data_IF_413836505281
#
_entry.id   IF_413836505281
#
_cell.length_a   1.000
_cell.length_b   1.000
_cell.length_c   1.000
_cell.angle_alpha   90.00
_cell.angle_beta   90.00
_cell.angle_gamma   90.00
#
_symmetry.space_group_name_H-M   'P 1'
#
loop_
_entity.id
_entity.type
_entity.pdbx_description
1 polymer ?
#
# COMPACT_ATOMS: atom_id res chain seq x y z
N UNK A 1 5.87 8.16 17.19
CA UNK A 1 6.46 9.39 15.59
C UNK A 1 6.68 8.17 14.77
N UNK A 2 5.69 9.12 14.03
CA UNK A 2 5.50 7.78 12.57
C UNK A 2 6.45 8.68 11.75
N UNK A 3 7.10 7.39 10.74
CA UNK A 3 7.54 7.76 9.25
C UNK A 3 6.02 6.74 7.90
N UNK A 4 6.18 7.19 7.06
CA UNK A 4 5.42 7.06 5.91
C UNK A 4 6.08 6.96 4.70
N UNK A 5 6.88 5.55 3.99
CA UNK A 5 6.96 6.19 2.45
C UNK A 5 6.37 4.93 1.63
N UNK A 6 5.89 5.89 0.51
CA UNK A 6 4.28 5.39 -0.41
C UNK A 6 4.79 5.94 -1.90
N UNK A 7 4.20 5.17 -2.69
CA UNK A 7 4.33 5.38 -3.88
C UNK A 7 3.33 5.33 -4.85
N UNK A 8 2.66 5.24 -6.10
CA UNK A 8 3.51 6.60 -6.72
C UNK A 8 2.80 8.07 -5.92
N UNK A 9 3.61 8.97 -6.09
CA UNK A 9 3.27 10.16 -5.80
C UNK A 9 2.16 10.88 -6.77
N UNK A 10 1.34 11.78 -6.82
CA UNK A 10 -0.04 12.34 -7.43
C UNK A 10 0.33 13.91 -8.00
N UNK A 11 1.28 14.36 -7.10
CA UNK A 11 1.52 15.65 -8.00
C UNK A 11 2.89 16.10 -7.50
N UNK A 12 3.03 15.98 -6.24
CA UNK A 12 4.47 16.17 -5.44
C UNK A 12 5.69 14.91 -5.02
N UNK A 13 6.59 14.88 -5.50
CA UNK A 13 7.28 14.21 -4.95
C UNK A 13 7.64 13.69 -3.45
N UNK A 14 7.33 15.01 -2.35
CA UNK A 14 7.37 14.72 -1.27
C UNK A 14 6.40 14.02 -0.59
N UNK A 15 5.11 13.86 -1.37
CA UNK A 15 3.83 12.91 -0.60
C UNK A 15 4.69 11.60 -0.43
N UNK A 16 5.74 11.02 -0.90
CA UNK A 16 6.36 9.84 -0.70
C UNK A 16 6.88 9.89 0.37
N UNK A 17 7.16 10.91 1.39
CA UNK A 17 8.01 10.44 2.62
C UNK A 17 7.57 11.56 2.99
N UNK A 18 6.95 10.90 4.20
CA UNK A 18 5.77 11.84 5.35
C UNK A 18 6.31 11.36 6.82
N UNK A 19 6.35 12.19 7.34
CA UNK A 19 6.84 12.25 8.56
C UNK A 19 5.96 12.74 9.93
N UNK A 20 5.77 12.23 10.27
CA UNK A 20 4.27 12.56 11.49
C UNK A 20 2.92 12.82 10.63
N UNK A 21 2.87 12.90 9.64
CA UNK A 21 1.90 13.22 8.95
C UNK A 21 1.93 14.50 7.88
N UNK A 22 2.73 14.85 7.96
CA UNK A 22 3.37 16.10 7.04
C UNK A 22 4.74 15.60 6.25
N UNK A 23 4.18 15.75 4.33
CA UNK A 23 5.44 15.55 3.79
C UNK A 23 6.74 16.33 4.06
N UNK A 24 8.22 15.60 3.91
CA UNK A 24 9.16 16.06 4.15
C UNK A 24 9.35 17.33 3.09
N UNK A 25 9.80 18.56 3.50
CA UNK A 25 10.30 19.15 2.93
C UNK A 25 11.16 19.51 1.70
N UNK A 26 11.41 20.08 0.37
CA UNK A 26 12.45 19.99 -0.72
C UNK A 26 13.44 19.99 0.28
N UNK A 27 14.43 20.65 1.44
CA UNK A 27 15.52 20.68 1.77
C UNK A 27 16.07 19.80 2.53
N UNK A 28 14.94 19.16 2.94
CA UNK A 28 15.09 18.04 3.76
C UNK A 28 15.40 16.73 2.80
N UNK A 29 14.81 16.45 1.86
CA UNK A 29 14.40 15.06 0.66
C UNK A 29 16.26 15.68 -0.15
N UNK A 30 16.40 17.11 -0.59
CA UNK A 30 17.93 17.69 -1.17
C UNK A 30 19.01 16.62 -0.51
N UNK A 31 18.34 16.86 0.86
CA UNK A 31 20.05 17.20 1.64
C UNK A 31 20.14 15.61 2.13
N UNK A 32 18.78 14.66 1.49
CA UNK A 32 19.36 13.01 2.01
C UNK A 32 19.47 12.55 0.35
N UNK A 33 19.18 12.75 -0.48
CA UNK A 33 20.07 12.78 -1.28
C UNK A 33 21.44 12.91 -1.73
N UNK A 34 22.00 14.15 -1.62
CA UNK A 34 23.34 14.49 -1.29
C UNK A 34 24.11 13.53 -0.32
N UNK A 35 23.18 13.01 0.50
CA UNK A 35 24.26 12.47 1.61
C UNK A 35 24.31 10.90 0.90
N UNK A 36 22.75 10.64 0.08
CA UNK A 36 22.83 9.00 -1.03
C UNK A 36 24.21 8.88 -1.69
N UNK A 37 24.35 10.30 -2.61
CA UNK A 37 25.13 10.76 -3.61
C UNK A 37 26.72 10.38 -2.91
N UNK A 38 27.31 10.96 -1.99
CA UNK A 38 28.26 10.87 -1.35
C UNK A 38 28.35 9.76 -0.66
N UNK A 39 27.51 8.52 -0.53
CA UNK A 39 28.03 7.42 0.03
C UNK A 39 27.75 6.33 -1.14
N UNK A 40 27.26 6.62 -2.22
CA UNK A 40 26.89 5.14 -3.34
C UNK A 40 28.60 5.03 -3.61
N UNK A 41 29.55 5.60 -3.77
CA UNK A 41 30.44 5.43 -4.70
C UNK A 41 30.31 5.31 -6.01
N UNK A 42 29.63 5.85 -6.74
CA UNK A 42 29.26 5.31 -8.32
C UNK A 42 28.83 3.90 -8.80
N UNK A 43 28.00 2.80 -7.48
CA UNK A 43 26.55 2.22 -7.39
C UNK A 43 25.95 3.07 -8.55
N UNK A 44 25.36 2.56 -9.45
CA UNK A 44 23.91 2.75 -9.89
C UNK A 44 22.98 2.43 -9.31
N UNK A 45 22.02 3.31 -8.94
CA UNK A 45 21.07 3.22 -8.38
C UNK A 45 19.74 3.58 -9.57
N UNK A 46 18.73 2.98 -9.00
CA UNK A 46 17.57 3.07 -9.89
C UNK A 46 16.60 4.45 -9.48
N UNK A 47 15.98 5.16 -9.97
CA UNK A 47 15.14 6.18 -9.16
C UNK A 47 14.37 5.62 -8.27
N UNK A 48 13.67 4.43 -7.81
CA UNK A 48 13.22 3.95 -6.60
C UNK A 48 13.79 3.58 -5.57
N UNK A 49 15.42 2.76 -5.75
CA UNK A 49 16.44 2.41 -5.08
C UNK A 49 16.91 3.83 -4.76
N UNK A 50 16.77 4.91 -5.36
CA UNK A 50 17.64 6.30 -4.56
C UNK A 50 16.55 6.92 -3.75
N UNK A 51 15.41 7.15 -4.08
CA UNK A 51 14.31 7.41 -3.18
C UNK A 51 13.83 7.00 -1.95
N UNK A 52 14.21 5.76 -2.38
CA UNK A 52 13.96 4.62 -0.82
C UNK A 52 15.07 4.89 -0.05
N UNK A 53 16.54 5.11 -0.67
CA UNK A 53 17.29 5.46 -0.03
C UNK A 53 17.51 6.88 1.04
N UNK A 54 16.95 7.41 0.52
CA UNK A 54 16.82 9.32 0.61
C UNK A 54 15.69 9.10 1.40
N UNK A 55 14.24 8.11 1.87
CA UNK A 55 13.43 8.03 2.64
C UNK A 55 13.97 7.48 3.94
N UNK A 56 14.41 6.56 3.93
CA UNK A 56 15.41 6.16 4.67
C UNK A 56 16.31 6.75 5.67
N UNK A 57 17.00 8.20 5.19
CA UNK A 57 17.88 9.10 5.55
C UNK A 57 16.98 10.21 6.65
N UNK A 58 16.40 10.43 6.07
CA UNK A 58 14.53 11.49 6.59
C UNK A 58 14.93 11.10 7.58
N UNK A 59 14.21 9.81 7.70
CA UNK A 59 13.33 8.78 9.14
C UNK A 59 14.34 8.55 9.46
N UNK A 60 15.72 8.01 9.72
CA UNK A 60 17.05 7.99 10.72
C UNK A 60 17.32 9.58 11.49
N UNK A 61 17.22 10.31 11.06
CA UNK A 61 17.49 11.84 11.44
C UNK A 61 16.24 12.32 11.98
N UNK A 62 15.04 12.04 11.61
CA UNK A 62 13.61 12.00 12.52
C UNK A 62 13.25 11.53 13.43
N UNK A 63 14.41 10.28 14.13
CA UNK A 63 14.27 9.84 14.91
C UNK A 63 13.04 8.82 15.54
N UNK A 64 12.48 8.38 14.41
CA UNK A 64 10.74 7.88 14.48
C UNK A 64 10.60 6.77 15.03
N UNK A 65 9.56 6.20 15.81
CA UNK A 65 9.68 5.05 16.30
C UNK A 65 8.81 3.89 15.85
N UNK A 66 8.12 4.56 14.66
CA UNK A 66 7.18 3.10 13.47
C UNK A 66 7.82 4.10 12.02
N UNK A 67 8.28 2.78 11.23
CA UNK A 67 8.61 3.13 9.59
C UNK A 67 7.56 2.60 8.67
N UNK A 68 6.31 3.23 8.35
CA UNK A 68 5.55 2.23 7.43
C UNK A 68 6.02 2.51 6.29
N UNK A 69 6.26 1.32 5.50
CA UNK A 69 7.07 1.20 4.23
C UNK A 69 6.01 0.39 3.05
N UNK A 70 5.78 1.67 2.06
CA UNK A 70 5.51 0.34 1.56
C UNK A 70 5.97 -0.24 -0.25
N UNK A 71 6.07 -0.92 -0.50
CA UNK A 71 6.76 -2.26 -1.74
C UNK A 71 6.52 -1.34 -2.67
N UNK A 72 7.35 -0.85 -3.46
CA UNK A 72 7.05 -0.24 -5.17
C UNK A 72 6.51 -1.22 -5.68
N UNK A 73 7.32 -2.64 -5.49
CA UNK A 73 6.74 -3.35 -6.73
C UNK A 73 7.23 -4.95 -6.09
N UNK A 74 6.47 -5.92 -6.41
CA UNK A 74 6.86 -7.64 -5.55
C UNK A 74 6.60 -7.38 -4.29
N UNK A 75 8.01 -7.22 -3.85
CA UNK A 75 8.30 -7.63 -2.32
C UNK A 75 9.33 -8.20 -2.31
N UNK A 76 10.30 -9.24 -2.62
CA UNK A 76 11.26 -10.72 -2.51
C UNK A 76 12.60 -9.25 -2.91
N UNK A 77 12.35 -8.29 -3.73
CA UNK A 77 13.87 -7.83 -4.32
C UNK A 77 13.68 -6.39 -4.46
N UNK A 78 12.45 -5.94 -3.78
CA UNK A 78 12.04 -4.42 -3.85
C UNK A 78 13.04 -3.60 -2.77
N UNK A 79 13.35 -2.24 -2.97
CA UNK A 79 14.04 -2.12 -2.71
C UNK A 79 14.07 -1.93 -0.61
N UNK A 80 12.49 -1.52 -0.46
CA UNK A 80 12.34 -1.28 0.56
C UNK A 80 12.33 -2.51 1.92
N UNK A 81 12.63 -3.55 0.95
CA UNK A 81 12.94 -5.02 1.73
C UNK A 81 14.23 -4.95 2.12
N UNK A 82 15.32 -4.32 2.13
CA UNK A 82 16.33 -4.81 2.22
C UNK A 82 16.44 -3.95 4.16
N UNK A 83 15.50 -3.85 4.64
CA UNK A 83 15.41 -3.14 6.14
C UNK A 83 14.70 -4.87 6.60
N UNK A 84 15.01 -5.40 7.87
CA UNK A 84 14.45 -5.89 8.84
C UNK A 84 12.76 -5.85 9.41
N UNK A 85 12.16 -6.21 9.19
CA UNK A 85 10.69 -5.83 9.46
C UNK A 85 9.90 -6.16 10.36
N UNK A 86 9.81 -5.45 11.63
CA UNK A 86 9.05 -6.40 13.09
C UNK A 86 7.65 -6.87 12.34
N UNK A 87 7.08 -6.70 11.79
CA UNK A 87 5.84 -6.71 11.16
C UNK A 87 5.45 -6.60 9.49
N UNK A 88 4.75 -7.30 8.77
CA UNK A 88 4.02 -7.26 7.04
C UNK A 88 2.95 -7.83 7.05
N UNK A 89 2.74 -6.98 6.09
CA UNK A 89 0.91 -6.93 5.52
C UNK A 89 1.15 -6.97 3.97
N UNK A 90 0.27 -8.24 3.44
CA UNK A 90 0.25 -8.37 1.92
C UNK A 90 -1.00 -8.26 1.91
N UNK A 91 -1.84 -7.17 1.66
CA UNK A 91 -2.86 -6.39 0.91
C UNK A 91 -3.92 -7.49 0.35
N UNK A 92 -3.65 -7.96 -1.21
CA UNK A 92 -3.74 -8.71 -1.81
C UNK A 92 -2.99 -9.29 -2.66
N UNK A 93 -3.04 -10.35 -3.76
CA UNK A 93 -2.56 -11.08 -5.08
C UNK A 93 -3.41 -10.93 -6.25
N UNK A 94 -3.33 -10.14 -7.33
CA UNK A 94 -3.55 -9.98 -8.49
C UNK A 94 -2.76 -10.23 -9.70
N UNK A 95 -3.25 -10.50 -10.96
CA UNK A 95 -2.14 -10.75 -11.86
C UNK A 95 -2.07 -9.37 -12.09
N UNK A 96 -1.12 -8.98 -11.97
CA UNK A 96 -0.47 -7.14 -12.66
C UNK A 96 1.21 -7.82 -12.70
N UNK A 97 1.68 -6.62 -13.31
CA UNK A 97 3.24 -6.41 -13.49
C UNK A 97 3.69 -8.00 -14.12
N UNK A 98 2.94 -9.00 -14.97
CA UNK A 98 3.49 -9.97 -15.19
C UNK A 98 4.76 -9.94 -15.89
N UNK A 99 4.97 -9.00 -16.38
CA UNK A 99 6.04 -9.21 -17.08
C UNK A 99 7.92 -9.25 -16.30
N UNK A 100 7.51 -8.79 -14.87
CA UNK A 100 8.18 -8.93 -13.91
C UNK A 100 8.18 -9.50 -12.71
N UNK A 101 6.99 -10.13 -12.63
CA UNK A 101 6.75 -11.07 -11.09
C UNK A 101 6.35 -12.20 -11.58
N UNK A 102 5.78 -12.53 -13.03
CA UNK A 102 5.26 -14.00 -13.38
C UNK A 102 3.55 -13.75 -14.07
N UNK A 103 3.73 -15.09 -14.80
CA UNK A 103 2.38 -15.26 -15.01
C UNK A 103 1.24 -15.30 -14.27
N UNK A 104 1.55 -16.11 -13.58
CA UNK A 104 0.47 -16.90 -12.43
C UNK A 104 0.49 -16.20 -11.16
N UNK A 105 -0.59 -16.49 -10.42
CA UNK A 105 -1.14 -15.83 -9.08
C UNK A 105 0.09 -16.61 -7.98
N UNK A 106 0.01 -17.70 -8.15
CA UNK A 106 1.68 -18.49 -7.17
C UNK A 106 2.71 -17.72 -7.56
N UNK A 107 3.13 -17.76 -8.28
CA UNK A 107 4.49 -16.97 -8.62
C UNK A 107 4.55 -15.19 -8.23
N UNK A 108 3.49 -14.57 -8.35
CA UNK A 108 3.01 -13.22 -7.87
C UNK A 108 3.44 -13.37 -6.37
N UNK A 109 2.63 -14.31 -5.80
CA UNK A 109 2.37 -14.38 -4.38
C UNK A 109 3.65 -14.88 -3.71
N UNK A 110 4.58 -15.55 -4.41
CA UNK A 110 6.09 -15.94 -4.17
C UNK A 110 6.63 -14.84 -3.79
N UNK A 111 6.68 -13.95 -4.83
CA UNK A 111 7.29 -12.67 -5.03
C UNK A 111 6.98 -11.86 -4.20
N UNK A 112 5.83 -11.87 -3.42
CA UNK A 112 5.31 -10.80 -2.63
C UNK A 112 5.66 -11.39 -1.31
N UNK A 113 5.77 -12.82 -1.00
CA UNK A 113 5.59 -13.55 -0.04
C UNK A 113 7.17 -13.21 0.70
N UNK A 114 7.95 -12.71 -0.01
CA UNK A 114 9.68 -12.27 0.01
C UNK A 114 9.42 -11.42 1.07
N UNK A 115 8.71 -10.38 1.28
CA UNK A 115 8.71 -9.54 2.47
C UNK A 115 8.41 -9.95 4.48
N UNK A 116 8.41 -11.02 4.17
CA UNK A 116 7.93 -11.87 5.16
C UNK A 116 9.19 -12.34 5.76
N UNK A 117 9.39 -12.38 7.12
CA UNK A 117 10.57 -13.18 7.61
C UNK A 117 10.43 -14.19 8.74
N UNK A 118 11.11 -14.78 9.63
CA UNK A 118 10.81 -15.86 10.60
C UNK A 118 10.60 -14.96 12.10
N UNK A 119 9.54 -15.19 12.19
CA UNK A 119 9.03 -15.13 14.05
C UNK A 119 8.45 -14.03 14.14
N UNK A 120 8.29 -13.26 12.73
CA UNK A 120 7.37 -12.04 12.87
C UNK A 120 5.95 -12.70 12.00
N UNK A 121 5.13 -11.26 12.62
CA UNK A 121 3.49 -11.35 12.28
C UNK A 121 3.39 -11.28 10.79
N UNK A 122 2.80 -11.86 10.52
CA UNK A 122 2.41 -11.29 8.80
C UNK A 122 1.32 -11.39 8.63
N UNK A 123 0.02 -10.24 8.04
CA UNK A 123 -1.09 -10.40 7.96
C UNK A 123 -1.60 -10.49 6.32
N UNK A 124 -2.08 -11.55 5.90
CA UNK A 124 -2.63 -11.46 4.40
C UNK A 124 -4.02 -11.07 4.55
N UNK A 125 -4.68 -10.02 3.49
CA UNK A 125 -5.65 -8.81 3.42
C UNK A 125 -6.92 -9.28 3.27
N UNK A 126 -6.12 -10.50 2.09
CA UNK A 126 -7.84 -11.20 1.24
C UNK A 126 -7.93 -12.34 1.71
N UNK A 127 -9.32 -12.30 1.43
CA UNK A 127 -10.44 -14.19 1.86
C UNK A 127 -9.38 -15.11 1.08
N UNK A 128 -9.43 -15.00 -0.29
CA UNK A 128 -8.55 -16.36 -1.06
C UNK A 128 -7.08 -16.00 -0.41
N UNK A 129 -6.38 -17.04 -0.12
CA UNK A 129 -4.87 -17.26 -0.03
C UNK A 129 -4.22 -17.96 -1.03
N UNK A 130 -3.02 -17.16 -1.77
CA UNK A 130 -2.59 -18.24 -2.28
C UNK A 130 -1.88 -19.28 -1.63
N UNK A 131 -1.18 -20.34 -2.24
CA UNK A 131 -0.83 -21.48 -1.68
C UNK A 131 0.58 -21.25 -1.60
N UNK A 132 1.14 -20.52 -2.19
CA UNK A 132 2.59 -19.95 -2.03
C UNK A 132 2.54 -18.92 -0.55
N UNK A 133 1.53 -18.40 -0.72
CA UNK A 133 2.10 -17.97 0.55
C UNK A 133 2.12 -18.23 2.04
N UNK A 134 1.01 -19.33 1.87
CA UNK A 134 0.89 -20.43 3.04
C UNK A 134 2.27 -21.23 3.31
N UNK A 135 2.71 -21.79 2.43
CA UNK A 135 3.81 -22.92 2.06
C UNK A 135 5.53 -22.41 2.28
N UNK A 136 5.04 -20.68 2.30
CA UNK A 136 6.30 -19.47 2.44
C UNK A 136 6.20 -19.09 3.82
N UNK A 137 4.72 -18.86 4.45
CA UNK A 137 4.90 -18.72 5.78
C UNK A 137 5.39 -19.84 6.65
N UNK A 138 4.60 -21.17 6.28
CA UNK A 138 5.55 -22.10 6.96
C UNK A 138 6.78 -22.51 7.02
N UNK A 139 7.42 -22.69 6.02
CA UNK A 139 8.98 -22.79 5.67
C UNK A 139 9.82 -21.78 6.50
N UNK A 140 9.45 -20.69 6.65
CA UNK A 140 10.12 -19.30 7.42
C UNK A 140 9.92 -19.44 9.14
N UNK A 141 8.54 -19.92 9.35
CA UNK A 141 7.94 -20.43 10.43
C UNK A 141 7.69 -18.80 11.08
N UNK A 142 6.80 -17.92 10.17
CA UNK A 142 6.22 -16.98 10.27
C UNK A 142 4.85 -16.78 10.88
N UNK A 143 4.66 -15.88 11.83
CA UNK A 143 3.03 -15.83 12.18
C UNK A 143 2.05 -15.68 11.20
N UNK A 144 1.36 -15.95 10.79
CA UNK A 144 0.55 -15.87 9.21
C UNK A 144 -1.08 -15.60 9.95
N UNK A 145 -1.24 -14.41 10.07
CA UNK A 145 -2.97 -14.09 10.40
C UNK A 145 -3.63 -14.03 8.93
N UNK A 146 -4.88 -14.75 8.34
CA UNK A 146 -5.60 -14.65 7.90
C UNK A 146 -7.25 -13.91 8.14
N UNK A 147 -7.63 -13.49 7.42
CA UNK A 147 -8.83 -12.70 7.35
C UNK A 147 -10.02 -14.13 7.39
N UNK A 148 -10.92 -14.23 8.57
CA UNK A 148 -11.98 -15.45 8.55
C UNK A 148 -11.62 -16.40 9.59
N UNK A 149 -10.30 -16.30 9.84
CA UNK A 149 -9.91 -17.28 10.87
C UNK A 149 -9.22 -16.88 12.12
N UNK A 150 -7.86 -15.46 11.85
CA UNK A 150 -7.69 -14.87 12.87
C UNK A 150 -7.86 -13.03 13.32
N UNK A 151 -8.83 -12.61 12.31
CA UNK A 151 -9.56 -11.47 12.21
C UNK A 151 -10.25 -11.84 11.55
N UNK A 152 -11.56 -10.46 11.51
CA UNK A 152 -12.70 -10.56 11.01
C UNK A 152 -13.08 -9.27 10.47
N UNK A 153 -14.21 -9.24 9.65
CA UNK A 153 -14.45 -7.36 9.19
C UNK A 153 -15.56 -6.85 10.65
N UNK A 154 -16.03 -7.96 11.56
CA UNK A 154 -17.06 -7.62 12.36
C UNK A 154 -16.32 -5.91 12.99
N UNK A 155 -17.72 -4.90 12.97
CA UNK A 155 -17.09 -3.92 13.90
C UNK A 155 -15.80 -2.81 13.60
N UNK A 156 -15.30 -2.98 12.30
CA UNK A 156 -14.34 -2.15 12.07
C UNK A 156 -15.08 -0.72 11.39
N UNK A 157 -14.77 0.34 11.70
CA UNK A 157 -15.51 1.09 11.22
C UNK A 157 -15.45 1.20 9.90
N UNK A 158 -16.14 2.01 9.06
CA UNK A 158 -15.93 2.50 7.97
C UNK A 158 -14.80 3.63 7.84
N UNK A 159 -14.14 3.11 6.61
CA UNK A 159 -13.04 4.29 6.20
C UNK A 159 -13.52 5.26 5.60
N UNK A 160 -13.15 6.30 5.38
CA UNK A 160 -13.15 7.55 4.51
C UNK A 160 -13.03 6.99 3.31
N UNK A 161 -12.35 6.11 2.54
CA UNK A 161 -12.23 5.67 1.76
C UNK A 161 -13.00 5.07 0.58
N UNK A 162 -13.50 5.02 -0.55
CA UNK A 162 -14.54 4.50 -1.42
C UNK A 162 -14.37 2.96 -1.37
N UNK A 163 -15.76 2.25 -1.10
CA UNK A 163 -15.30 0.94 -1.24
C UNK A 163 -15.05 -0.06 -0.55
N UNK A 164 -16.63 -1.47 -0.77
CA UNK A 164 -16.26 -2.18 0.49
C UNK A 164 -14.87 -2.77 0.88
N UNK A 165 -14.03 -3.40 -0.02
CA UNK A 165 -12.77 -4.03 0.19
C UNK A 165 -11.91 -2.69 1.22
N UNK A 166 -12.16 -1.70 1.13
CA UNK A 166 -11.60 -1.34 2.70
C UNK A 166 -11.79 -1.04 3.73
N UNK A 167 -12.86 -1.80 3.98
CA UNK A 167 -13.33 -2.16 5.18
C UNK A 167 -12.02 -3.36 5.35
N UNK A 168 -11.62 -4.42 4.31
CA UNK A 168 -11.01 -5.46 4.63
C UNK A 168 -9.62 -4.88 4.65
N UNK A 169 -9.57 -3.61 3.72
CA UNK A 169 -7.77 -3.27 4.05
C UNK A 169 -8.00 -2.49 5.69
N UNK A 170 -8.63 -1.87 6.42
CA UNK A 170 -8.89 -1.40 7.48
C UNK A 170 -8.68 -2.68 8.70
N UNK A 171 -9.35 -3.49 8.41
CA UNK A 171 -9.56 -5.03 9.71
C UNK A 171 -8.04 -5.51 9.44
N UNK A 172 -7.40 -5.72 8.11
CA UNK A 172 -5.89 -6.08 7.88
C UNK A 172 -4.60 -5.17 8.87
N UNK A 173 -5.12 -3.84 8.70
CA UNK A 173 -4.36 -3.15 9.57
C UNK A 173 -4.38 -3.09 10.99
N UNK A 174 -5.49 -3.00 11.48
CA UNK A 174 -5.69 -3.61 12.70
C UNK A 174 -5.40 -4.69 13.44
N UNK A 175 -5.61 -5.97 12.63
CA UNK A 175 -5.03 -7.10 13.11
C UNK A 175 -3.37 -6.90 13.31
N UNK A 176 -2.76 -6.21 11.82
CA UNK A 176 -1.52 -6.17 11.97
C UNK A 176 -0.73 -5.28 13.22
N UNK A 177 -1.56 -4.10 13.57
CA UNK A 177 -0.85 -3.15 14.91
C UNK A 177 -1.25 -3.95 16.34
N UNK A 178 -2.52 -5.52 16.11
CA UNK A 178 -2.30 -5.60 17.43
C UNK A 178 -1.14 -7.12 17.27
N UNK A 179 -0.64 -7.73 16.12
CA UNK A 179 0.27 -9.07 16.37
C UNK A 179 1.48 -8.25 16.65
N UNK A 180 1.82 -7.04 16.32
CA UNK A 180 3.18 -5.80 16.20
C UNK A 180 3.49 -5.90 17.59
N UNK A 181 2.12 -5.59 18.65
CA UNK A 181 2.41 -4.93 20.11
C UNK A 181 1.52 -3.70 20.21
N UNK A 182 1.33 -3.01 18.75
CA UNK A 182 1.13 -1.41 18.98
C UNK A 182 -0.85 -1.35 19.27
N UNK A 183 -1.13 -2.41 20.30
CA UNK A 183 -2.57 -2.27 20.56
C UNK A 183 -3.36 -0.77 21.04
N UNK A 184 -1.96 0.36 21.28
CA UNK A 184 -3.14 1.52 21.58
C UNK A 184 -3.27 2.38 19.93
N UNK A 185 -2.44 1.97 19.13
CA UNK A 185 -2.58 2.40 17.75
C UNK A 185 -3.68 1.44 17.08
N UNK A 186 -4.53 0.12 17.65
CA UNK A 186 -5.24 -0.32 17.49
C UNK A 186 -6.63 -0.46 18.33
N UNK A 187 -6.97 0.38 19.10
CA UNK A 187 -7.41 1.04 20.03
C UNK A 187 -9.17 1.20 19.07
N UNK A 188 -10.15 0.68 19.39
CA UNK A 188 -11.48 0.55 18.83
C UNK A 188 -11.85 1.91 18.46
N UNK A 189 -11.63 2.96 19.81
CA UNK A 189 -12.51 4.03 20.15
C UNK A 189 -11.14 4.82 18.83
N UNK A 190 -9.91 4.92 19.00
CA UNK A 190 -9.23 5.53 18.39
C UNK A 190 -9.21 5.42 16.53
N UNK A 191 -9.57 3.76 16.52
CA UNK A 191 -9.76 3.55 14.88
C UNK A 191 -11.41 4.30 14.28
N UNK A 192 -12.03 3.81 15.39
CA UNK A 192 -13.90 4.68 14.71
C UNK A 192 -13.30 6.14 14.42
N UNK A 193 -12.46 7.24 15.08
CA UNK A 193 -12.45 8.74 15.06
C UNK A 193 -11.28 8.97 13.76
N UNK A 194 -10.35 7.66 13.46
CA UNK A 194 -9.35 7.77 12.40
C UNK A 194 -9.75 7.29 11.22
N UNK A 195 -10.29 6.10 11.31
CA UNK A 195 -10.45 5.62 10.03
C UNK A 195 -11.85 6.73 9.11
N UNK A 196 -12.81 7.32 9.67
CA UNK A 196 -13.51 7.77 8.38
C UNK A 196 -12.79 8.94 7.88
N UNK A 197 -11.79 9.54 8.93
CA UNK A 197 -11.30 11.08 8.16
C UNK A 197 -10.09 10.51 7.20
N UNK A 198 -9.72 9.13 7.23
CA UNK A 198 -8.88 8.30 5.71
C UNK A 198 -9.41 8.89 4.42
N UNK A 199 -8.30 9.96 3.55
CA UNK A 199 -8.93 10.19 2.48
C UNK A 199 -7.43 10.15 1.44
N UNK A 200 -7.32 9.44 0.32
CA UNK A 200 -6.29 9.47 -0.39
C UNK A 200 -6.48 9.46 -2.13
N UNK A 201 -5.44 10.83 -2.33
CA UNK A 201 -5.68 11.06 -3.57
C UNK A 201 -5.75 10.00 -4.88
N UNK A 202 -6.54 9.87 -5.64
CA UNK A 202 -6.93 9.17 -6.73
C UNK A 202 -7.08 7.39 -6.47
N UNK A 203 -7.74 7.10 -4.68
CA UNK A 203 -8.34 6.60 -4.58
C UNK A 203 -10.08 6.65 -4.11
N UNK A 204 -10.77 6.19 -5.30
CA UNK A 204 -12.15 6.89 -5.06
C UNK A 204 -12.81 8.14 -4.49
N UNK A 205 -11.13 9.17 -5.03
CA UNK A 205 -11.44 10.40 -4.47
C UNK A 205 -12.38 11.34 -5.29
N UNK A 206 -13.21 11.96 -4.64
CA UNK A 206 -14.47 12.58 -4.97
C UNK A 206 -13.98 14.45 -5.00
N UNK A 207 -14.50 15.04 -6.05
CA UNK A 207 -14.32 16.27 -5.90
C UNK A 207 -15.41 16.88 -6.52
N UNK A 208 -15.92 18.24 -6.32
CA UNK A 208 -16.75 18.97 -7.07
C UNK A 208 -15.96 20.21 -7.28
N UNK A 209 -16.04 20.60 -8.70
CA UNK A 209 -15.77 21.78 -9.66
C UNK A 209 -16.45 21.97 -10.67
N UNK A 210 -17.17 23.42 -10.74
CA UNK A 210 -17.64 23.69 -11.80
C UNK A 210 -19.64 22.72 -11.66
N UNK A 211 -19.38 22.29 -10.76
CA UNK A 211 -20.95 22.16 -10.67
C UNK A 211 -20.77 20.06 -11.25
N UNK A 212 -19.96 19.87 -11.47
CA UNK A 212 -19.73 18.91 -11.93
C UNK A 212 -18.68 18.04 -10.72
N UNK A 213 -19.05 16.68 -10.57
CA UNK A 213 -18.30 15.73 -9.32
C UNK A 213 -17.33 14.80 -10.34
N UNK A 214 -16.27 15.14 -9.78
CA UNK A 214 -15.39 13.92 -10.39
C UNK A 214 -14.71 13.17 -9.59
N UNK A 215 -14.65 11.74 -10.11
CA UNK A 215 -14.41 10.59 -9.25
C UNK A 215 -12.42 10.94 -9.87
N UNK A 216 -11.93 10.36 -9.01
CA UNK A 216 -10.37 10.37 -9.66
C UNK A 216 -9.67 8.61 -8.97
N UNK A 217 -9.47 8.26 -9.94
CA UNK A 217 -9.04 7.12 -9.37
C UNK A 217 -8.01 6.18 -10.15
N UNK A 218 -7.03 5.73 -9.65
CA UNK A 218 -5.49 5.07 -10.34
C UNK A 218 -5.84 3.30 -10.76
N UNK A 219 -7.20 3.24 -10.76
CA UNK A 219 -7.54 1.74 -11.55
C UNK A 219 -6.52 1.26 -13.13
N UNK A 220 -5.80 0.61 -12.93
CA UNK A 220 -4.95 0.31 -13.95
C UNK A 220 -4.92 -1.34 -14.69
N UNK A 221 -5.13 -2.07 -14.17
CA UNK A 221 -5.54 -3.31 -14.25
C UNK A 221 -7.20 -3.90 -13.86
N UNK A 222 -7.28 -5.40 -14.59
CA UNK A 222 -8.51 -5.52 -14.95
C UNK A 222 -9.54 -5.87 -13.19
N UNK A 223 -8.46 -6.55 -12.04
CA UNK A 223 -9.04 -6.76 -10.82
C UNK A 223 -9.40 -5.13 -10.36
N UNK A 224 -8.48 -3.91 -10.47
CA UNK A 224 -8.98 -2.66 -9.86
C UNK A 224 -9.89 -2.13 -10.37
N UNK A 225 -10.42 -2.27 -12.03
CA UNK A 225 -11.44 -1.79 -12.76
C UNK A 225 -12.65 -2.57 -12.01
N UNK A 226 -12.60 -3.33 -12.14
CA UNK A 226 -13.94 -4.62 -11.39
C UNK A 226 -14.24 -4.08 -10.17
N UNK A 227 -13.35 -3.56 -8.88
CA UNK A 227 -13.27 -2.91 -7.90
C UNK A 227 -14.02 -1.46 -8.08
N UNK A 228 -13.37 -0.42 -9.02
CA UNK A 228 -14.03 0.66 -9.85
C UNK A 228 -15.26 0.27 -9.76
N UNK A 229 -15.86 -0.53 -10.65
CA UNK A 229 -16.84 -1.02 -11.29
C UNK A 229 -18.58 -0.80 -10.27
N UNK A 230 -17.54 -2.23 -9.66
CA UNK A 230 -18.39 -2.35 -8.25
C UNK A 230 -18.72 -1.13 -7.50
N UNK A 231 -17.77 -0.02 -7.35
CA UNK A 231 -17.98 1.02 -6.47
C UNK A 231 -18.76 2.15 -7.21
N UNK A 232 -19.01 2.46 -8.25
CA UNK A 232 -19.73 3.18 -8.95
C UNK A 232 -20.95 2.55 -8.95
N UNK A 233 -21.20 0.98 -9.09
CA UNK A 233 -22.64 0.74 -9.39
C UNK A 233 -23.62 0.80 -7.95
N UNK A 234 -22.55 0.74 -6.72
CA UNK A 234 -23.40 1.31 -5.70
C UNK A 234 -23.52 2.28 -5.62
N UNK A 235 -23.00 3.45 -5.96
CA UNK A 235 -23.57 4.93 -5.94
C UNK A 235 -24.68 5.38 -6.82
N UNK A 236 -25.58 6.09 -6.33
CA UNK A 236 -26.66 6.13 -7.34
C UNK A 236 -26.17 8.08 -7.17
N UNK A 237 -25.81 8.36 -8.49
CA UNK A 237 -25.60 9.44 -8.63
C UNK A 237 -26.74 9.98 -9.75
N UNK A 238 -27.24 10.48 -9.58
CA UNK A 238 -28.39 11.28 -11.07
C UNK A 238 -27.72 11.85 -11.71
N UNK A 239 -27.94 11.43 -13.45
CA UNK A 239 -27.06 11.44 -14.45
C UNK A 239 -26.72 10.88 -15.14
N UNK A 240 -25.49 11.70 -16.02
CA UNK A 240 -25.26 10.69 -17.51
C UNK A 240 -23.25 11.23 -16.35
N UNK A 241 -22.91 9.55 -16.55
CA UNK A 241 -21.52 9.54 -16.39
C UNK A 241 -20.09 9.16 -17.41
N UNK A 242 -19.46 10.57 -17.53
CA UNK A 242 -18.47 10.37 -18.67
C UNK A 242 -17.12 9.92 -17.97
N UNK A 243 -16.69 8.62 -18.39
CA UNK A 243 -15.58 8.05 -18.29
C UNK A 243 -14.28 8.44 -18.67
N UNK A 244 -13.37 9.38 -18.30
CA UNK A 244 -11.71 9.83 -19.04
C UNK A 244 -10.73 8.84 -18.57
N UNK A 245 -10.26 8.06 -19.34
CA UNK A 245 -8.98 6.82 -19.11
C UNK A 245 -8.05 7.18 -19.96
N UNK A 246 -6.76 6.71 -19.17
CA UNK A 246 -5.26 7.16 -19.80
C UNK A 246 -4.06 6.06 -18.89
N UNK A 247 -3.85 4.74 -19.76
CA UNK A 247 -3.48 4.42 -19.31
C UNK A 247 -1.41 4.17 -19.99
N UNK A 248 -0.85 3.73 -19.33
CA UNK A 248 0.40 3.15 -19.87
C UNK A 248 0.25 1.43 -21.74
N UNK A 249 0.65 1.57 -22.42
CA UNK A 249 0.92 0.87 -23.75
C UNK A 249 1.10 -0.88 -22.77
N UNK A 250 2.19 -0.79 -21.47
CA UNK A 250 2.36 -2.01 -20.84
C UNK A 250 0.99 -2.72 -20.02
N UNK A 251 -0.19 -2.15 -20.56
CA UNK A 251 -1.69 -1.98 -19.17
C UNK A 251 -2.29 -2.70 -20.27
N UNK A 252 -2.96 -4.00 -19.57
CA UNK A 252 -4.19 -4.80 -20.20
C UNK A 252 -5.40 -3.99 -20.59
N UNK A 253 -5.81 -2.73 -21.51
CA UNK A 253 -6.36 -1.77 -21.79
C UNK A 253 -8.16 -2.75 -21.86
N UNK A 254 -8.04 -3.93 -22.64
CA UNK A 254 -9.17 -4.54 -23.08
C UNK A 254 -9.73 -5.01 -21.65
N UNK A 255 -8.66 -5.39 -20.89
CA UNK A 255 -9.74 -6.40 -19.51
C UNK A 255 -9.93 -4.82 -18.59
N UNK A 256 -9.75 -3.56 -18.99
CA UNK A 256 -9.83 -2.16 -18.14
C UNK A 256 -11.51 -1.42 -18.71
N UNK A 257 -11.62 -1.66 -20.07
CA UNK A 257 -12.61 -0.98 -20.83
C UNK A 257 -13.89 -1.79 -21.13
#
# INVERSE_FOLDING_TARGET
>A
RVGTYTSPHMIDYNERIVVQGQPASDDEIVAAFERVEAVRQGVPLTYFEYGTLAAFVVFAEAALDVWVLEVGMGGRLDATNVLEPTAALITTVSLDHCDWLGEDIETIALEKAGVMRGGIPVVFGSAEVPRAIIDHAASLQSQLLLRGRDYSLDSVPQPGLRGEFQIGNAAAVLALLRAAGLEEAADETLAASVLPEVQLMGRGHCIELDGVEWLLDVAHNPAAAEVLAATLGSDQHPGDTTAIIGMLDDKDIDGVV
#
